data_IF_457398440595
#
_entry.id   IF_457398440595
#
_cell.length_a   1.000
_cell.length_b   1.000
_cell.length_c   1.000
_cell.angle_alpha   90.00
_cell.angle_beta   90.00
_cell.angle_gamma   90.00
#
_symmetry.space_group_name_H-M   'P 1'
#
loop_
_entity.id
_entity.type
_entity.pdbx_description
1 polymer ?
#
# COMPACT_ATOMS: atom_id res chain seq x y z
N UNK A 1 -11.32 -17.86 -24.42
CA UNK A 1 -11.67 -17.75 -23.38
C UNK A 1 -10.59 -17.08 -21.99
N UNK A 2 -10.09 -16.16 -22.16
CA UNK A 2 -8.64 -15.87 -21.17
C UNK A 2 -9.80 -15.16 -19.69
N UNK A 3 -8.87 -16.39 -19.16
CA UNK A 3 -9.19 -16.07 -17.73
C UNK A 3 -8.94 -15.16 -17.21
N UNK A 4 -9.24 -14.07 -16.47
CA UNK A 4 -9.06 -12.83 -16.32
C UNK A 4 -8.70 -13.15 -14.79
N UNK A 5 -7.98 -12.72 -14.21
CA UNK A 5 -6.63 -12.93 -13.26
C UNK A 5 -7.13 -11.54 -12.66
N UNK A 6 -8.54 -11.67 -11.46
CA UNK A 6 -8.12 -10.59 -10.38
C UNK A 6 -7.38 -10.27 -9.83
N UNK A 7 -6.26 -9.20 -10.72
CA UNK A 7 -5.34 -8.88 -9.32
C UNK A 7 -6.06 -8.22 -8.67
N UNK A 8 -5.44 -8.68 -7.21
CA UNK A 8 -6.18 -7.85 -5.76
C UNK A 8 -5.60 -6.84 -5.69
N UNK A 9 -6.13 -5.65 -6.10
CA UNK A 9 -5.40 -4.26 -6.29
C UNK A 9 -5.20 -3.95 -4.99
N UNK A 10 -3.49 -3.80 -4.76
CA UNK A 10 -2.90 -3.59 -3.34
C UNK A 10 -3.16 -2.03 -3.14
N UNK A 11 -4.15 -1.89 -2.30
CA UNK A 11 -4.65 -0.55 -2.07
C UNK A 11 -3.59 -0.02 -1.17
N UNK A 12 -3.40 1.22 -2.13
CA UNK A 12 -2.16 1.75 -1.45
C UNK A 12 -2.90 2.51 -0.51
N UNK A 13 -2.53 2.90 0.63
CA UNK A 13 -2.89 3.86 1.78
C UNK A 13 -1.59 4.82 2.14
N UNK A 14 -2.31 6.06 1.68
CA UNK A 14 -1.54 6.85 2.06
C UNK A 14 -0.73 7.13 2.95
N UNK A 15 0.87 7.64 3.15
CA UNK A 15 1.60 7.48 4.51
C UNK A 15 2.29 6.13 4.53
N UNK A 16 1.74 4.68 4.02
CA UNK A 16 2.04 3.77 5.26
C UNK A 16 3.46 2.93 4.70
N UNK A 17 3.88 3.85 3.19
CA UNK A 17 5.22 3.72 2.73
C UNK A 17 6.10 4.76 3.63
N UNK A 18 6.26 5.92 4.15
CA UNK A 18 6.99 6.84 5.10
C UNK A 18 7.90 6.32 6.23
N UNK A 19 7.36 4.98 6.45
CA UNK A 19 7.80 4.42 7.84
C UNK A 19 9.90 4.32 7.52
N UNK A 20 10.49 4.08 6.41
CA UNK A 20 11.56 4.69 5.86
C UNK A 20 12.49 5.28 6.20
N UNK A 21 11.68 6.29 5.93
CA UNK A 21 12.03 7.65 5.87
C UNK A 21 12.14 8.38 7.06
N UNK A 22 11.58 8.24 8.11
CA UNK A 22 10.66 8.99 9.17
C UNK A 22 11.86 9.21 10.18
N UNK A 23 13.12 8.93 10.08
CA UNK A 23 15.07 9.60 10.48
C UNK A 23 15.20 10.37 10.42
N UNK A 24 14.79 11.00 8.56
CA UNK A 24 15.60 11.78 8.30
C UNK A 24 14.73 13.46 7.99
N UNK A 25 13.28 12.80 8.34
CA UNK A 25 11.90 14.10 8.67
C UNK A 25 12.61 15.42 9.59
N UNK A 26 13.34 14.77 11.16
CA UNK A 26 13.61 16.34 10.98
C UNK A 26 14.47 17.27 10.35
N UNK A 27 15.86 16.66 9.69
CA UNK A 27 16.21 17.32 8.62
C UNK A 27 15.23 17.74 7.47
N UNK A 28 14.31 17.26 7.01
CA UNK A 28 13.80 17.63 6.04
C UNK A 28 12.66 19.19 6.48
N UNK A 29 12.36 18.88 7.96
CA UNK A 29 11.96 19.82 8.23
C UNK A 29 12.33 21.01 8.80
N UNK A 30 13.33 20.99 8.93
CA UNK A 30 14.46 21.95 8.68
C UNK A 30 14.90 22.94 7.50
N UNK A 31 14.99 21.95 6.40
CA UNK A 31 15.07 22.42 5.16
C UNK A 31 13.89 23.24 4.70
N UNK A 32 12.99 22.22 4.98
CA UNK A 32 11.80 23.45 4.50
C UNK A 32 11.51 24.69 5.15
N UNK A 33 11.93 24.72 6.56
CA UNK A 33 11.67 26.11 6.92
C UNK A 33 12.76 26.61 6.43
N UNK A 34 13.88 26.98 6.44
CA UNK A 34 14.46 27.48 5.84
C UNK A 34 14.46 28.18 4.03
N UNK A 35 13.89 27.22 3.65
CA UNK A 35 13.21 27.81 2.15
C UNK A 35 12.11 28.71 2.65
N UNK A 36 11.20 28.53 3.16
CA UNK A 36 9.88 28.94 3.55
C UNK A 36 10.32 30.37 3.72
N UNK A 37 11.38 30.82 4.76
CA UNK A 37 11.75 31.86 5.19
C UNK A 37 12.75 32.75 4.10
N UNK A 38 13.01 32.36 3.04
CA UNK A 38 13.63 33.30 1.77
C UNK A 38 12.74 34.41 1.52
N UNK A 39 13.21 35.51 1.53
CA UNK A 39 12.21 36.68 1.10
C UNK A 39 12.11 36.27 -0.58
N UNK A 40 11.65 36.22 -1.34
CA UNK A 40 10.95 35.89 -2.57
C UNK A 40 9.61 36.89 -3.11
N UNK A 41 10.17 37.74 -3.91
CA UNK A 41 9.18 38.95 -4.60
C UNK A 41 8.70 38.38 -5.82
N UNK A 42 7.08 38.27 -5.86
CA UNK A 42 6.26 38.06 -6.73
C UNK A 42 6.62 36.84 -7.70
N UNK A 43 5.82 35.86 -7.49
CA UNK A 43 6.06 34.79 -8.46
C UNK A 43 4.54 34.00 -9.22
N UNK A 44 4.88 33.21 -10.00
CA UNK A 44 3.29 32.94 -10.62
C UNK A 44 2.58 31.98 -9.61
N UNK A 45 3.50 30.95 -8.74
CA UNK A 45 1.94 30.45 -7.94
C UNK A 45 1.62 31.47 -6.73
N UNK A 46 1.89 32.80 -6.63
CA UNK A 46 0.87 33.79 -5.97
C UNK A 46 -0.44 33.97 -6.00
N UNK A 47 -0.18 33.56 -7.90
CA UNK A 47 -1.73 34.11 -8.27
C UNK A 47 -2.69 33.30 -8.06
N UNK A 48 -1.76 31.66 -8.29
CA UNK A 48 -2.76 30.61 -8.32
C UNK A 48 -3.36 30.32 -6.39
N UNK A 49 -2.52 30.78 -5.19
CA UNK A 49 -2.93 30.59 -4.21
C UNK A 49 -3.95 31.79 -3.46
N UNK A 50 -3.76 32.65 -4.29
CA UNK A 50 -4.88 33.56 -4.65
C UNK A 50 -6.42 33.04 -4.75
N UNK A 51 -6.34 32.31 -6.17
CA UNK A 51 -7.31 31.56 -6.95
C UNK A 51 -7.84 30.73 -6.15
N UNK A 52 -7.00 29.94 -5.43
CA UNK A 52 -7.78 28.45 -4.65
C UNK A 52 -8.35 29.52 -3.19
N UNK A 53 -7.76 30.09 -2.68
CA UNK A 53 -8.00 31.09 -1.54
C UNK A 53 -9.80 31.55 -1.81
N UNK A 54 -9.80 32.26 -2.73
CA UNK A 54 -11.02 33.22 -3.34
C UNK A 54 -12.27 32.37 -3.62
N UNK A 55 -11.23 31.33 -4.84
CA UNK A 55 -12.94 29.93 -5.25
C UNK A 55 -13.06 29.34 -4.46
N UNK A 56 -12.36 28.62 -3.25
CA UNK A 56 -12.72 27.84 -2.53
C UNK A 56 -12.52 28.21 -0.70
N UNK A 57 -12.29 29.21 -0.61
CA UNK A 57 -12.05 29.13 0.55
C UNK A 57 -12.66 30.75 1.42
N UNK A 58 -13.46 31.44 0.65
CA UNK A 58 -13.76 32.85 0.63
C UNK A 58 -12.85 33.79 0.86
N UNK A 59 -11.63 33.90 -0.20
CA UNK A 59 -10.61 34.53 0.24
C UNK A 59 -9.73 34.57 1.65
N UNK A 60 -10.32 33.11 2.01
CA UNK A 60 -9.34 32.99 3.51
C UNK A 60 -7.34 33.24 3.56
N UNK A 61 -7.02 34.04 4.31
CA UNK A 61 -5.77 35.04 4.22
C UNK A 61 -4.96 34.25 4.78
N UNK A 62 -4.95 33.38 5.89
CA UNK A 62 -4.18 31.88 6.23
C UNK A 62 -4.18 31.14 5.50
N UNK A 63 -5.29 30.70 4.58
CA UNK A 63 -4.62 29.18 3.67
C UNK A 63 -3.83 29.94 3.03
N UNK A 64 -4.45 30.90 2.40
CA UNK A 64 -3.93 31.95 0.61
C UNK A 64 -1.95 31.51 1.16
N UNK A 65 -1.80 32.32 2.85
CA UNK A 65 -0.58 32.08 3.08
C UNK A 65 0.41 31.08 3.41
N UNK A 66 -0.49 29.88 3.92
CA UNK A 66 0.11 28.42 4.25
C UNK A 66 0.37 28.08 2.58
N UNK A 67 -0.20 28.42 1.39
CA UNK A 67 -0.38 27.53 0.14
C UNK A 67 1.09 28.30 -0.11
N UNK A 68 1.03 29.48 -0.32
CA UNK A 68 2.68 30.18 -0.85
C UNK A 68 3.44 29.52 -0.17
N UNK A 69 3.68 29.08 1.22
CA UNK A 69 4.77 28.08 1.78
C UNK A 69 4.66 27.18 1.08
N UNK A 70 4.05 26.16 0.94
CA UNK A 70 4.06 24.99 -0.05
C UNK A 70 4.46 25.03 -1.42
N UNK A 71 3.82 25.97 -1.99
CA UNK A 71 4.17 26.25 -3.51
C UNK A 71 6.06 26.17 -3.43
N UNK A 72 6.02 27.45 -2.52
CA UNK A 72 7.41 28.13 -2.45
C UNK A 72 8.51 26.56 -2.65
N UNK A 73 8.19 26.00 -1.56
CA UNK A 73 8.67 24.64 -1.22
C UNK A 73 8.79 23.84 -2.66
N UNK A 74 7.29 23.43 -3.26
CA UNK A 74 7.30 22.35 -4.28
C UNK A 74 8.53 22.84 -5.50
N UNK A 75 8.42 24.51 -5.67
CA UNK A 75 9.67 25.30 -6.60
C UNK A 75 11.13 25.39 -6.17
N UNK A 76 11.31 24.49 -4.60
CA UNK A 76 12.73 24.51 -4.55
C UNK A 76 12.74 22.80 -5.05
N UNK A 77 12.02 21.93 -4.91
CA UNK A 77 12.05 20.32 -5.15
C UNK A 77 12.21 20.53 -6.47
N UNK A 78 11.26 21.30 -6.83
CA UNK A 78 11.64 21.31 -8.64
C UNK A 78 13.02 21.65 -9.08
N UNK A 79 13.52 22.55 -8.84
CA UNK A 79 14.89 22.63 -8.86
C UNK A 79 16.16 22.05 -8.37
N UNK A 80 15.67 20.68 -7.76
CA UNK A 80 16.43 19.51 -7.28
C UNK A 80 15.98 18.46 -7.98
N UNK A 81 15.18 18.53 -8.91
CA UNK A 81 14.81 16.79 -9.38
C UNK A 81 15.58 16.47 -9.98
N UNK A 82 16.94 16.41 -9.68
CA UNK A 82 17.94 15.18 -9.98
C UNK A 82 18.52 14.43 -8.67
N UNK A 83 17.79 15.05 -7.90
CA UNK A 83 17.85 14.70 -6.37
C UNK A 83 17.38 13.14 -5.70
N UNK A 84 18.18 12.03 -5.79
CA UNK A 84 17.13 10.64 -5.53
C UNK A 84 16.54 10.86 -4.22
N UNK A 85 16.73 12.17 -3.29
CA UNK A 85 15.98 12.21 -2.24
C UNK A 85 14.61 12.76 -2.49
N UNK A 86 13.90 13.12 -3.56
CA UNK A 86 12.82 13.63 -4.03
C UNK A 86 11.31 12.87 -3.51
N UNK A 87 11.39 11.64 -3.60
CA UNK A 87 10.28 10.77 -2.63
C UNK A 87 10.02 11.02 -1.34
N UNK A 88 11.12 11.29 -0.92
CA UNK A 88 11.15 11.20 0.49
C UNK A 88 10.73 12.37 1.23
N UNK A 89 11.05 13.43 0.48
CA UNK A 89 10.85 14.88 0.52
C UNK A 89 9.71 15.36 0.42
N UNK A 90 8.68 14.50 -0.93
CA UNK A 90 7.51 14.29 -0.88
C UNK A 90 6.50 14.33 0.13
N UNK A 91 7.07 13.00 0.65
CA UNK A 91 6.16 12.06 2.03
C UNK A 91 6.41 12.66 3.16
N UNK A 92 7.55 13.60 3.33
CA UNK A 92 7.89 14.37 4.35
C UNK A 92 6.76 16.02 4.38
N UNK A 93 7.10 16.39 3.24
CA UNK A 93 5.72 17.80 2.58
C UNK A 93 4.35 17.28 3.07
N UNK A 94 4.33 16.08 2.88
CA UNK A 94 2.53 15.35 3.08
C UNK A 94 2.44 15.39 4.19
N UNK A 95 3.47 14.51 4.80
CA UNK A 95 3.43 14.16 6.44
C UNK A 95 2.62 15.63 7.12
N UNK A 96 3.98 17.13 6.99
CA UNK A 96 3.48 17.65 7.55
C UNK A 96 2.18 18.52 7.31
N UNK A 97 1.86 18.33 5.65
CA UNK A 97 0.25 19.06 5.65
C UNK A 97 -0.59 18.13 6.46
N UNK A 98 -0.35 16.97 7.18
CA UNK A 98 -1.59 16.42 7.34
C UNK A 98 -1.73 16.18 9.06
N UNK A 99 0.30 16.13 9.18
CA UNK A 99 0.01 16.73 11.27
C UNK A 99 0.88 17.85 11.85
N UNK A 100 1.00 19.17 10.86
CA UNK A 100 1.15 20.13 11.43
C UNK A 100 -0.23 21.14 11.38
N UNK A 101 -0.99 21.88 12.66
CA UNK A 101 -1.87 22.48 12.33
C UNK A 101 -1.96 23.50 11.63
N UNK A 102 -0.68 24.48 11.59
CA UNK A 102 -0.56 25.44 10.79
C UNK A 102 -0.82 25.56 9.31
N UNK A 103 -1.03 23.69 8.90
CA UNK A 103 -1.77 23.52 7.63
C UNK A 103 -3.19 23.09 7.28
N UNK A 104 -3.80 22.25 8.24
CA UNK A 104 -4.78 21.44 8.02
C UNK A 104 -5.65 22.02 8.98
N UNK A 105 -5.76 23.49 10.00
CA UNK A 105 -6.56 23.50 10.83
C UNK A 105 -6.59 24.98 10.83
N UNK A 106 -6.97 25.68 9.48
CA UNK A 106 -7.01 26.46 9.24
C UNK A 106 -9.01 27.06 9.50
N UNK A 107 -9.06 28.21 10.24
CA UNK A 107 -10.03 28.27 10.90
C UNK A 107 -11.41 28.62 8.96
N UNK A 108 -12.70 27.84 9.45
CA UNK A 108 -13.50 27.63 8.42
C UNK A 108 -13.29 27.17 7.01
N UNK A 109 -12.50 26.32 7.45
CA UNK A 109 -11.62 25.16 6.44
C UNK A 109 -12.09 23.74 6.73
N UNK A 110 -12.30 22.75 6.26
CA UNK A 110 -12.00 21.12 6.56
C UNK A 110 -10.57 20.52 6.27
N UNK A 111 -9.93 19.64 6.96
CA UNK A 111 -8.66 19.21 6.76
C UNK A 111 -8.41 18.77 5.50
N UNK A 112 -9.77 18.12 4.97
CA UNK A 112 -10.16 17.54 3.54
C UNK A 112 -9.90 18.50 2.18
N UNK A 113 -10.33 19.36 2.99
CA UNK A 113 -10.62 20.54 1.44
C UNK A 113 -8.73 21.00 1.29
N UNK A 114 -8.38 21.11 2.71
CA UNK A 114 -7.10 21.95 2.81
C UNK A 114 -6.14 21.04 1.70
N UNK A 115 -6.37 19.61 2.06
CA UNK A 115 -5.32 18.69 1.88
C UNK A 115 -5.50 18.60 -0.01
N UNK A 116 -6.89 18.26 -0.32
CA UNK A 116 -7.38 18.39 -2.06
C UNK A 116 -6.53 19.76 -2.27
N UNK A 117 -6.79 20.63 -2.39
CA UNK A 117 -6.02 22.13 -2.46
C UNK A 117 -4.91 22.58 -2.75
N UNK A 118 -4.33 21.73 -1.62
CA UNK A 118 -2.85 21.59 -1.53
C UNK A 118 -2.12 20.61 -2.79
N UNK A 119 -2.66 19.22 -3.26
CA UNK A 119 -2.76 18.25 -3.94
C UNK A 119 -2.78 18.53 -5.62
N UNK A 120 -3.37 20.01 -5.77
CA UNK A 120 -3.26 20.52 -7.17
C UNK A 120 -2.07 21.14 -7.37
N UNK A 121 -1.30 21.81 -5.92
CA UNK A 121 0.14 22.31 -6.34
C UNK A 121 0.79 22.10 -7.37
N UNK A 122 1.19 20.42 -7.32
CA UNK A 122 2.22 20.33 -8.27
C UNK A 122 2.23 20.18 -9.67
N UNK A 123 1.08 21.02 -10.48
CA UNK A 123 0.72 20.59 -11.41
C UNK A 123 1.60 22.08 -12.18
N UNK A 124 1.93 23.09 -11.09
CA UNK A 124 2.67 24.09 -11.54
C UNK A 124 3.89 23.77 -11.73
N UNK A 125 4.63 22.84 -10.83
CA UNK A 125 5.92 22.54 -10.97
C UNK A 125 6.59 21.50 -11.42
N UNK A 126 5.74 20.83 -12.52
CA UNK A 126 6.49 19.82 -14.01
C UNK A 126 5.95 18.59 -12.93
N UNK A 127 4.99 19.03 -11.73
CA UNK A 127 4.52 17.14 -11.06
C UNK A 127 5.72 17.23 -10.77
N UNK A 128 6.21 18.12 -9.68
CA UNK A 128 6.70 17.45 -8.44
C UNK A 128 5.99 17.23 -7.22
N UNK A 129 6.09 16.15 -7.06
CA UNK A 129 5.71 15.59 -5.54
C UNK A 129 4.15 14.99 -6.05
N UNK A 130 3.78 14.74 -7.26
CA UNK A 130 2.58 14.24 -8.05
C UNK A 130 1.96 13.25 -7.37
N UNK A 131 0.79 13.23 -7.28
CA UNK A 131 0.39 11.76 -6.39
C UNK A 131 0.79 11.69 -4.87
N UNK A 132 1.48 12.61 -4.34
CA UNK A 132 2.51 12.39 -2.98
C UNK A 132 1.69 13.19 -1.83
N UNK A 133 0.74 13.86 -2.48
CA UNK A 133 -0.03 15.06 -1.24
C UNK A 133 -1.39 14.57 -1.26
N UNK A 134 -1.96 13.70 -0.39
CA UNK A 134 -3.08 12.80 -0.34
C UNK A 134 -3.16 13.18 1.10
N UNK A 135 -4.63 12.88 1.78
CA UNK A 135 -5.00 12.82 3.16
C UNK A 135 -4.56 11.46 3.58
N UNK A 136 -4.10 11.47 5.02
CA UNK A 136 -3.82 10.41 5.54
C UNK A 136 -4.59 10.38 6.82
N UNK A 137 -5.33 9.02 6.89
CA UNK A 137 -6.43 8.77 7.49
C UNK A 137 -5.41 9.38 9.08
N UNK A 138 -6.51 9.15 10.18
CA UNK A 138 -6.07 9.47 10.98
C UNK A 138 -5.51 7.94 12.21
N UNK A 139 -5.46 7.12 11.37
CA UNK A 139 -5.05 5.99 12.73
C UNK A 139 -3.52 5.63 11.95
N UNK A 140 -3.44 5.49 10.19
CA UNK A 140 -2.17 5.61 9.85
C UNK A 140 -1.18 6.67 10.43
N UNK A 141 -1.90 8.22 10.14
CA UNK A 141 -1.20 9.39 11.08
C UNK A 141 -0.40 9.47 12.26
N UNK A 142 -1.54 9.12 13.03
CA UNK A 142 -0.74 8.53 14.60
C UNK A 142 -0.19 7.71 14.73
N UNK A 143 -0.19 6.51 14.15
CA UNK A 143 1.69 5.64 13.80
C UNK A 143 2.60 6.57 13.21
N UNK A 144 2.58 7.43 12.45
CA UNK A 144 3.42 8.14 11.63
C UNK A 144 4.30 9.17 12.76
N UNK A 145 3.14 9.30 13.67
CA UNK A 145 3.60 10.91 14.36
C UNK A 145 4.20 9.70 15.88
N UNK A 146 3.82 8.50 16.01
CA UNK A 146 4.54 8.00 17.12
C UNK A 146 6.30 7.88 16.75
N UNK A 147 6.14 6.81 14.95
CA UNK A 147 7.44 6.72 15.18
C UNK A 147 8.15 7.97 14.92
N UNK A 148 7.55 9.09 14.19
CA UNK A 148 8.69 10.17 13.61
C UNK A 148 9.25 10.54 15.67
N UNK A 149 8.09 10.92 16.74
CA UNK A 149 8.38 11.18 17.87
C UNK A 149 9.72 10.18 18.55
N UNK A 150 9.44 9.06 18.32
CA UNK A 150 10.57 8.15 18.76
C UNK A 150 11.88 8.29 17.64
N UNK A 151 12.13 9.03 16.47
CA UNK A 151 13.28 8.87 15.97
C UNK A 151 13.89 10.93 16.17
N UNK A 152 12.95 11.47 16.87
CA UNK A 152 13.84 12.90 17.48
C UNK A 152 13.48 12.56 18.57
N UNK A 153 13.28 12.00 19.52
CA UNK A 153 14.06 11.34 20.77
C UNK A 153 15.19 10.63 20.97
N UNK A 154 15.40 9.63 19.54
CA UNK A 154 16.69 9.20 19.61
C UNK A 154 17.70 10.04 19.12
N UNK A 155 17.14 11.07 18.20
CA UNK A 155 18.59 12.30 18.12
C UNK A 155 18.67 13.03 18.83
N UNK A 156 18.00 13.46 20.29
CA UNK A 156 18.37 13.90 21.17
C UNK A 156 19.26 12.92 22.15
N UNK A 157 19.12 11.65 21.99
CA UNK A 157 19.98 10.35 22.52
C UNK A 157 21.74 10.43 21.97
N UNK A 158 21.66 10.89 20.60
CA UNK A 158 22.42 10.37 20.17
C UNK A 158 23.47 11.72 20.44
N UNK A 159 22.61 13.05 20.55
CA UNK A 159 23.89 14.20 20.79
C UNK A 159 24.70 14.16 22.06
N UNK A 160 24.17 12.96 23.12
CA UNK A 160 25.11 12.87 24.29
C UNK A 160 26.18 11.63 23.95
N UNK A 161 27.20 11.81 24.35
CA UNK A 161 28.46 11.15 23.67
C UNK A 161 29.19 10.46 24.68
N UNK A 162 28.86 11.06 26.13
CA UNK A 162 29.71 10.05 27.38
C UNK A 162 28.69 9.55 28.48
N UNK A 163 27.91 10.44 29.14
CA UNK A 163 26.71 9.50 29.59
C UNK A 163 25.78 10.38 29.70
N UNK A 164 24.26 9.16 29.73
CA UNK A 164 23.16 9.46 28.92
C UNK A 164 22.90 9.56 30.50
N UNK A 165 22.12 11.02 31.22
CA UNK A 165 21.38 10.76 32.24
C UNK A 165 20.70 12.09 32.02
N UNK A 166 19.70 12.29 32.71
CA UNK A 166 18.52 13.50 32.69
C UNK A 166 18.22 13.34 31.56
N UNK A 167 18.23 14.30 30.44
CA UNK A 167 17.05 14.26 29.72
C UNK A 167 17.48 13.20 28.34
N UNK A 168 18.73 12.74 28.46
CA UNK A 168 19.06 11.67 27.79
C UNK A 168 18.30 10.71 28.13
N UNK A 169 18.45 10.14 29.32
CA UNK A 169 17.53 9.59 29.77
C UNK A 169 16.07 9.11 29.81
N UNK A 170 15.40 10.34 29.60
CA UNK A 170 13.70 10.69 29.74
C UNK A 170 13.48 10.44 28.19
N UNK A 171 14.35 10.78 26.97
CA UNK A 171 14.78 10.48 25.36
C UNK A 171 14.76 9.14 25.84
N UNK A 172 15.75 8.40 25.86
CA UNK A 172 15.56 6.97 25.66
C UNK A 172 14.50 5.91 26.29
N UNK A 173 14.09 6.36 27.49
CA UNK A 173 12.62 5.94 28.04
C UNK A 173 11.33 6.09 26.79
N UNK A 174 11.73 7.33 26.28
CA UNK A 174 10.69 7.21 25.51
C UNK A 174 10.53 6.77 24.25
N UNK A 175 11.94 6.59 23.44
CA UNK A 175 12.38 5.72 22.66
C UNK A 175 11.79 4.48 22.54
N UNK A 176 12.92 3.75 23.85
CA UNK A 176 11.83 2.39 24.60
C UNK A 176 10.55 1.88 24.55
N UNK A 177 9.49 2.92 24.95
CA UNK A 177 8.27 2.73 25.29
C UNK A 177 7.80 2.59 24.34
N UNK A 178 7.81 3.36 23.05
CA UNK A 178 7.21 3.80 21.56
C UNK A 178 7.66 2.28 20.84
N UNK A 179 8.59 2.00 21.27
CA UNK A 179 9.23 0.76 20.61
C UNK A 179 8.94 -0.57 20.90
N UNK A 180 8.59 -0.64 21.90
CA UNK A 180 7.78 -2.15 22.44
C UNK A 180 6.79 -2.04 22.05
N UNK A 181 5.76 -0.97 22.11
CA UNK A 181 4.29 -0.93 22.07
C UNK A 181 4.64 -1.53 20.24
N UNK A 182 5.07 -1.06 19.45
CA UNK A 182 5.11 -1.68 18.57
C UNK A 182 5.22 -2.72 17.78
N UNK A 183 6.55 -3.30 18.32
CA UNK A 183 7.54 -4.25 17.70
C UNK A 183 6.91 -5.67 18.30
N UNK A 184 6.34 -5.68 19.23
CA UNK A 184 5.14 -6.69 19.53
C UNK A 184 4.68 -7.20 18.80
N UNK A 185 4.33 -6.28 17.34
CA UNK A 185 3.04 -6.97 16.41
C UNK A 185 4.15 -7.54 15.23
N UNK A 186 5.84 -7.36 15.23
CA UNK A 186 6.76 -7.45 14.22
C UNK A 186 7.06 -9.05 14.30
N UNK A 187 7.33 -9.73 13.22
CA UNK A 187 7.58 -10.95 13.08
C UNK A 187 9.64 -10.61 12.56
N UNK A 188 10.43 -11.70 12.75
CA UNK A 188 11.72 -11.40 12.32
C UNK A 188 11.79 -11.03 10.83
N UNK A 189 11.24 -11.84 10.22
CA UNK A 189 10.81 -11.79 8.62
C UNK A 189 9.73 -10.77 7.72
N UNK A 190 9.13 -10.10 8.73
CA UNK A 190 8.05 -9.22 8.37
C UNK A 190 8.61 -8.07 6.97
N UNK A 191 8.10 -7.80 6.05
CA UNK A 191 8.53 -7.34 5.22
C UNK A 191 7.43 -5.76 5.43
N UNK A 192 6.35 -6.06 6.46
CA UNK A 192 6.15 -4.64 7.21
C UNK A 192 7.22 -3.45 7.06
N UNK A 193 6.80 -2.27 6.32
CA UNK A 193 7.26 -0.88 6.86
C UNK A 193 7.66 -0.69 8.07
N UNK A 194 6.82 -0.47 9.16
CA UNK A 194 6.96 -0.89 10.26
C UNK A 194 8.10 -1.51 11.14
N UNK A 195 8.12 -2.36 10.85
CA UNK A 195 8.64 -3.36 11.61
C UNK A 195 10.37 -3.29 10.76
N UNK A 196 10.15 -3.44 9.27
CA UNK A 196 11.82 -2.73 9.28
C UNK A 196 12.36 -1.38 9.62
N UNK A 197 11.29 -0.57 9.74
CA UNK A 197 12.06 0.95 10.31
C UNK A 197 12.47 0.39 12.01
N UNK A 198 11.91 -0.38 12.61
CA UNK A 198 12.23 -0.70 14.15
C UNK A 198 13.37 -1.88 14.41
N UNK A 199 13.64 -2.78 12.88
CA UNK A 199 14.41 -3.26 13.19
C UNK A 199 15.72 -2.15 12.75
N UNK A 200 15.59 -1.40 11.92
CA UNK A 200 16.97 -0.58 11.80
C UNK A 200 17.32 0.26 13.00
N UNK A 201 16.08 1.22 13.67
CA UNK A 201 16.16 1.66 14.63
C UNK A 201 16.80 0.60 15.83
N UNK A 202 16.54 -0.30 15.89
CA UNK A 202 17.08 -1.14 17.23
C UNK A 202 18.33 -1.49 16.95
N UNK A 203 18.87 -1.33 16.03
CA UNK A 203 20.61 -1.66 15.78
C UNK A 203 21.47 -0.82 16.14
N UNK A 204 20.79 0.77 15.43
CA UNK A 204 21.29 2.31 15.73
C UNK A 204 21.34 2.48 17.13
N UNK A 205 20.03 2.61 17.53
CA UNK A 205 20.00 2.13 19.19
C UNK A 205 20.82 1.53 20.37
N UNK A 206 20.81 0.35 19.93
CA UNK A 206 22.04 -0.41 20.77
C UNK A 206 23.13 -0.20 20.70
N UNK A 207 23.91 -0.11 19.00
CA UNK A 207 25.08 0.52 19.23
C UNK A 207 25.04 1.78 19.50
N UNK A 208 24.50 2.89 19.58
CA UNK A 208 24.84 4.24 20.43
C UNK A 208 25.21 3.49 21.66
N UNK A 209 23.95 3.01 22.28
CA UNK A 209 23.58 3.03 23.65
C UNK A 209 24.80 2.14 24.44
N UNK A 210 25.11 1.19 23.42
CA UNK A 210 26.40 0.23 23.41
C UNK A 210 28.06 1.11 24.04
N UNK A 211 27.94 2.56 23.24
CA UNK A 211 29.22 3.16 23.62
C UNK A 211 29.16 4.17 24.29
N UNK A 212 27.69 4.13 25.04
CA UNK A 212 27.95 5.12 26.28
C UNK A 212 28.41 4.75 27.70
N UNK A 213 29.14 5.19 28.27
CA UNK A 213 29.74 4.62 29.53
C UNK A 213 28.77 4.59 30.69
N UNK A 214 28.08 5.80 31.30
CA UNK A 214 26.92 5.63 31.93
C UNK A 214 25.84 5.85 31.29
N UNK A 215 24.84 4.62 32.26
CA UNK A 215 23.59 4.89 31.66
C UNK A 215 22.69 5.43 32.45
N UNK A 216 21.56 5.37 32.31
CA UNK A 216 19.86 5.23 33.40
C UNK A 216 20.10 4.10 33.75
N UNK A 217 19.21 4.00 35.23
CA UNK A 217 19.08 2.72 35.57
C UNK A 217 17.81 1.79 34.43
N UNK A 218 17.10 2.48 33.97
CA UNK A 218 16.03 2.23 33.19
C UNK A 218 16.13 2.39 31.99
N UNK A 219 17.33 2.66 31.42
CA UNK A 219 17.20 2.84 29.80
C UNK A 219 17.79 1.38 29.78
N UNK A 220 17.06 0.85 28.74
CA UNK A 220 17.63 -0.77 27.99
C UNK A 220 18.55 -0.47 27.22
N UNK A 221 19.79 -1.20 27.53
CA UNK A 221 20.96 -1.28 26.26
C UNK A 221 20.56 -2.22 25.21
N UNK A 222 19.51 -2.93 25.45
CA UNK A 222 19.17 -4.51 24.47
C UNK A 222 17.53 -3.92 24.41
N UNK A 223 17.13 -3.92 23.58
CA UNK A 223 15.66 -3.63 23.25
C UNK A 223 15.08 -5.07 23.01
N UNK A 224 13.88 -5.25 22.79
CA UNK A 224 13.01 -6.45 22.27
C UNK A 224 13.27 -6.58 21.07
N UNK A 225 13.86 -8.15 20.93
CA UNK A 225 13.54 -8.64 19.90
C UNK A 225 12.04 -9.20 18.95
N UNK A 226 11.76 -8.53 17.75
CA UNK A 226 10.78 -8.81 17.06
C UNK A 226 10.33 -10.95 17.63
N UNK A 227 9.29 -11.22 16.89
CA UNK A 227 8.64 -12.34 17.03
C UNK A 227 9.77 -13.49 15.94
N UNK A 228 9.78 -14.67 16.51
CA UNK A 228 9.95 -15.55 15.78
C UNK A 228 8.67 -15.76 14.95
N UNK A 229 9.04 -15.72 13.88
CA UNK A 229 7.69 -16.51 13.12
C UNK A 229 8.12 -18.36 13.26
N UNK A 230 7.11 -18.80 13.20
CA UNK A 230 6.76 -20.27 13.09
C UNK A 230 6.89 -20.73 11.82
N UNK A 231 7.66 -20.35 10.70
CA UNK A 231 7.37 -20.00 9.40
C UNK A 231 7.53 -21.65 8.77
N UNK A 232 7.52 -22.83 9.69
CA UNK A 232 7.41 -24.06 9.36
C UNK A 232 5.56 -24.35 9.14
N UNK A 233 4.62 -24.09 10.86
CA UNK A 233 3.39 -23.67 10.84
C UNK A 233 2.36 -23.35 9.71
N UNK A 234 2.78 -21.94 9.35
CA UNK A 234 2.45 -21.32 8.40
C UNK A 234 2.63 -21.99 7.15
N UNK A 235 3.61 -22.34 6.83
CA UNK A 235 3.63 -23.05 5.27
C UNK A 235 3.20 -24.65 5.32
N UNK A 236 3.18 -25.34 6.40
CA UNK A 236 2.37 -26.40 6.83
C UNK A 236 1.06 -26.45 6.63
N UNK A 237 0.14 -25.07 7.28
CA UNK A 237 -1.12 -25.06 6.50
C UNK A 237 -1.44 -24.56 5.19
N UNK A 238 -0.49 -23.78 4.69
CA UNK A 238 -1.37 -23.28 3.46
C UNK A 238 -0.80 -24.89 2.37
N UNK A 239 0.30 -25.55 2.45
CA UNK A 239 0.36 -26.89 1.78
C UNK A 239 -0.63 -27.76 2.21
N UNK A 240 -1.15 -27.92 3.53
CA UNK A 240 -2.09 -28.86 4.29
C UNK A 240 -3.24 -27.89 3.26
N UNK A 241 -3.95 -26.94 3.42
CA UNK A 241 -5.50 -26.30 2.35
C UNK A 241 -5.41 -26.72 1.04
N UNK A 242 -3.85 -26.60 0.23
CA UNK A 242 -3.99 -27.20 -1.11
C UNK A 242 -4.17 -28.44 -1.43
N UNK A 243 -3.49 -29.41 -0.52
CA UNK A 243 -3.68 -30.87 -0.52
C UNK A 243 -5.03 -30.75 -0.33
N UNK A 244 -5.80 -30.60 0.69
CA UNK A 244 -6.82 -30.83 1.01
C UNK A 244 -8.44 -30.42 0.73
N UNK A 245 -8.35 -29.41 -0.13
CA UNK A 245 -9.40 -28.79 -0.86
C UNK A 245 -9.52 -29.82 -2.29
N UNK A 246 -8.65 -30.11 -3.31
CA UNK A 246 -9.01 -30.91 -4.10
C UNK A 246 -9.35 -32.05 -3.67
N UNK A 247 -8.91 -32.65 -2.63
CA UNK A 247 -9.79 -34.46 -1.92
C UNK A 247 -11.20 -34.44 -1.61
N UNK A 248 -11.34 -32.89 -0.79
CA UNK A 248 -13.09 -32.71 -0.82
C UNK A 248 -13.39 -32.20 -1.55
N UNK A 249 -13.09 -31.62 -2.89
CA UNK A 249 -13.92 -31.45 -4.37
C UNK A 249 -13.95 -32.36 -4.27
N UNK A 250 -12.93 -33.59 -4.72
CA UNK A 250 -13.37 -35.18 -5.69
C UNK A 250 -14.23 -35.56 -4.37
N UNK A 251 -14.30 -35.89 -3.35
CA UNK A 251 -15.36 -36.69 -2.19
C UNK A 251 -16.62 -36.24 -2.70
N UNK A 252 -16.85 -34.82 -2.86
CA UNK A 252 -18.11 -34.28 -2.48
C UNK A 252 -18.71 -34.14 -4.22
N UNK A 253 -18.13 -34.60 -5.32
CA UNK A 253 -17.70 -34.68 -6.62
C UNK A 253 -18.39 -36.09 -6.94
N UNK A 254 -17.92 -37.16 -6.02
CA UNK A 254 -17.94 -38.99 -6.35
C UNK A 254 -18.91 -38.87 -5.16
N UNK A 255 -19.51 -38.20 -4.59
CA UNK A 255 -20.37 -39.02 -3.46
C UNK A 255 -21.50 -38.08 -2.71
N UNK A 256 -21.29 -37.01 -3.59
CA UNK A 256 -22.72 -35.99 -3.35
C UNK A 256 -23.78 -36.62 -4.50
N UNK A 257 -25.22 -36.60 -4.07
CA UNK A 257 -25.35 -37.18 -5.43
C UNK A 257 -26.41 -36.23 -6.55
N UNK A 258 -25.56 -35.34 -6.71
CA UNK A 258 -26.20 -34.24 -7.51
C UNK A 258 -26.12 -34.88 -9.02
N UNK A 259 -24.99 -35.51 -9.04
CA UNK A 259 -25.22 -36.06 -11.01
C UNK A 259 -26.21 -36.42 -11.58
N UNK A 260 -27.75 -37.11 -11.06
CA UNK A 260 -28.78 -36.96 -11.60
C UNK A 260 -29.80 -35.56 -11.93
N UNK A 261 -29.00 -35.07 -10.95
CA UNK A 261 -29.68 -33.55 -11.29
C UNK A 261 -29.23 -32.40 -12.27
N UNK A 262 -28.06 -32.44 -12.57
CA UNK A 262 -27.32 -31.60 -13.41
C UNK A 262 -27.41 -32.36 -14.31
N UNK A 263 -27.37 -33.81 -14.77
CA UNK A 263 -27.08 -34.46 -16.56
C UNK A 263 -28.38 -34.30 -17.40
N UNK A 264 -29.61 -33.65 -17.00
CA UNK A 264 -30.35 -33.00 -17.93
C UNK A 264 -29.88 -31.98 -18.13
N UNK A 265 -29.76 -31.15 -17.53
CA UNK A 265 -29.15 -29.35 -17.96
C UNK A 265 -28.18 -29.52 -19.16
N UNK A 266 -26.87 -30.04 -18.96
CA UNK A 266 -25.67 -30.64 -19.40
C UNK A 266 -26.42 -31.23 -20.95
N UNK A 267 -27.17 -32.25 -20.84
CA UNK A 267 -27.70 -32.62 -21.90
C UNK A 267 -28.34 -31.51 -23.25
N UNK A 268 -28.55 -30.40 -22.44
CA UNK A 268 -29.85 -29.59 -23.01
C UNK A 268 -29.12 -28.34 -23.64
N UNK A 269 -27.91 -28.09 -22.82
CA UNK A 269 -26.36 -27.02 -23.19
C UNK A 269 -26.15 -27.93 -24.76
N UNK A 270 -25.42 -28.73 -24.67
CA UNK A 270 -24.92 -29.49 -25.12
C UNK A 270 -25.78 -29.55 -26.78
N UNK A 271 -27.35 -30.42 -26.75
CA UNK A 271 -27.74 -30.20 -27.53
C UNK A 271 -27.97 -28.74 -28.73
N UNK A 272 -28.04 -27.40 -27.62
CA UNK A 272 -28.17 -26.07 -28.37
C UNK A 272 -26.59 -25.73 -28.95
N UNK A 273 -25.74 -26.41 -28.99
CA UNK A 273 -24.19 -26.26 -29.51
C UNK A 273 -24.39 -26.89 -30.69
N UNK A 274 -24.88 -28.35 -30.64
CA UNK A 274 -24.77 -29.13 -31.92
C UNK A 274 -25.64 -28.26 -33.40
N UNK A 275 -27.17 -28.16 -32.58
CA UNK A 275 -28.05 -27.38 -33.53
C UNK A 275 -27.25 -25.73 -33.73
N UNK A 276 -26.53 -25.50 -33.55
CA UNK A 276 -25.74 -24.00 -33.67
C UNK A 276 -24.63 -24.38 -34.97
N UNK A 277 -23.70 -25.71 -34.65
CA UNK A 277 -23.42 -26.36 -35.45
C UNK A 277 -23.89 -26.52 -37.19
N UNK A 278 -24.76 -27.15 -36.81
CA UNK A 278 -25.45 -28.09 -38.31
C UNK A 278 -25.85 -26.64 -38.90
N UNK A 279 -26.77 -25.52 -38.32
CA UNK A 279 -27.23 -24.60 -38.90
C UNK A 279 -25.98 -23.90 -39.92
N UNK A 280 -24.92 -23.83 -39.62
CA UNK A 280 -23.68 -23.31 -40.05
C UNK A 280 -23.09 -24.10 -41.39
N UNK A 281 -23.08 -24.98 -41.16
CA UNK A 281 -22.39 -26.36 -42.23
C UNK A 281 -23.99 -26.17 -43.43
N UNK A 282 -25.14 -26.17 -43.22
CA UNK A 282 -26.06 -26.50 -44.52
C UNK A 282 -26.14 -25.00 -45.47
N UNK A 283 -25.18 -23.66 -45.27
CA UNK A 283 -25.39 -22.60 -46.05
C UNK A 283 -24.02 -22.81 -47.42
N UNK A 284 -23.61 -23.80 -47.71
CA UNK A 284 -22.19 -23.92 -48.15
C UNK A 284 -22.44 -25.10 -48.59
N UNK A 285 -22.46 -25.30 -49.74
CA UNK A 285 -21.89 -26.26 -51.38
C UNK A 285 -22.69 -27.32 -51.76
N UNK A 286 -22.81 -26.32 -53.40
CA UNK A 286 -23.72 -26.69 -54.40
C UNK A 286 -22.78 -27.80 -55.28
N UNK A 287 -23.15 -28.60 -55.59
CA UNK A 287 -23.07 -29.69 -56.91
C UNK A 287 -21.69 -30.86 -56.60
N UNK A 288 -22.25 -31.75 -56.75
CA UNK A 288 -22.18 -32.94 -57.05
C UNK A 288 -22.93 -34.07 -57.58
N UNK A 289 -22.82 -34.77 -58.72
CA UNK A 289 -23.95 -36.13 -59.71
C UNK A 289 -24.02 -37.02 -58.65
N UNK A 290 -25.87 -37.47 -58.88
CA UNK A 290 -26.39 -38.48 -58.29
C UNK A 290 -26.17 -40.03 -59.27
N UNK A 291 -25.51 -40.67 -58.57
CA UNK A 291 -25.53 -41.99 -59.23
C UNK A 291 -25.56 -42.96 -57.78
N UNK A 292 -26.74 -43.85 -58.07
CA UNK A 292 -27.71 -44.84 -57.47
C UNK A 292 -26.52 -46.29 -56.87
N UNK A 293 -26.36 -46.52 -56.22
CA UNK A 293 -26.23 -48.26 -55.60
C UNK A 293 -27.23 -49.08 -55.21
N UNK A 294 -27.03 -50.18 -56.08
CA UNK A 294 -27.88 -51.10 -55.80
C UNK A 294 -28.10 -52.06 -54.71
N UNK A 295 -29.34 -52.00 -54.08
CA UNK A 295 -29.63 -52.84 -52.59
C UNK A 295 -29.37 -54.76 -53.07
N UNK A 296 -28.33 -54.81 -52.34
CA UNK A 296 -28.73 -56.66 -51.70
C UNK A 296 -28.64 -56.41 -50.34
N UNK A 297 -29.79 -56.96 -49.73
CA UNK A 297 -30.16 -57.26 -48.40
C UNK A 297 -29.40 -58.85 -48.41
N UNK A 298 -28.42 -59.18 -47.14
CA UNK A 298 -28.09 -60.63 -46.56
C UNK A 298 -28.75 -60.97 -44.94
N UNK A 299 -29.67 -61.53 -45.18
CA UNK A 299 -30.19 -61.70 -44.07
C UNK A 299 -29.71 -63.14 -43.35
N UNK A 300 -29.23 -63.18 -41.95
CA UNK A 300 -28.92 -64.00 -41.08
C UNK A 300 -29.87 -63.92 -39.61
N UNK A 301 -30.43 -65.32 -40.04
CA UNK A 301 -31.70 -65.95 -39.02
C UNK A 301 -30.60 -66.74 -38.11
N UNK A 302 -30.22 -66.39 -36.44
CA UNK A 302 -29.61 -67.10 -35.26
C UNK A 302 -31.13 -67.74 -34.48
N UNK A 303 -31.49 -68.98 -34.38
CA UNK A 303 -32.44 -69.56 -33.74
C UNK A 303 -31.36 -69.63 -32.46
N UNK A 304 -32.47 -69.23 -31.56
CA UNK A 304 -32.07 -69.70 -29.76
C UNK A 304 -32.84 -71.54 -29.36
N UNK A 305 -32.04 -72.32 -28.09
CA UNK A 305 -32.84 -72.73 -27.34
C UNK A 305 -32.61 -72.71 -25.96
N UNK A 306 -33.52 -72.58 -25.44
CA UNK A 306 -32.87 -72.96 -23.69
C UNK A 306 -33.79 -74.13 -23.33
N UNK A 307 -32.66 -75.20 -23.22
CA UNK A 307 -33.22 -75.67 -21.50
C UNK A 307 -31.76 -75.98 -20.79
#
# INVERSE_FOLDING_TARGET
MDEDEEDEDIKNIPGDNYYPYLSSFPEYLQKFKEVIAEQVTDTPYHVRCSSFADSRFEGNSDFRNRCYEVAKYLNHLLSKKSDSTIHERCAHLNYILNSDSNYYNITNCSKHDLIDAYSKLPSDFNDVCFSSIELIDEHTLTKLKHIHDMHESFGKVKSTKTSCIGDCCTNAKKCSSIYDNYVQNCYEDSIDYICDNLGKFKNEYETHMKSVKTLCTDALKILTPPKKNNSTVTVLIACITILIIPCFLFIFYKFTPFGPLLRPRVHQIKKMFYNLDDENQNISVDNYEYVQPSTKKKTYHVAYNST
#
